data_IF_775984472312
#
_entry.id   IF_775984472312
#
_cell.length_a   1.000
_cell.length_b   1.000
_cell.length_c   1.000
_cell.angle_alpha   90.00
_cell.angle_beta   90.00
_cell.angle_gamma   90.00
#
_symmetry.space_group_name_H-M   'P 1'
#
loop_
_entity.id
_entity.type
_entity.pdbx_description
1 polymer ?
#
# COMPACT_ATOMS: atom_id res chain seq x y z
N UNK A 1 30.73 19.62 13.16
CA UNK A 1 30.37 19.00 12.61
C UNK A 1 30.94 17.72 11.37
N UNK A 2 31.02 16.57 11.79
CA UNK A 2 31.17 15.58 10.52
C UNK A 2 30.12 15.62 9.81
N UNK A 3 30.39 15.28 8.36
CA UNK A 3 29.07 14.52 7.48
C UNK A 3 29.54 13.04 6.57
N UNK A 4 28.41 12.70 6.04
CA UNK A 4 28.28 11.55 5.54
C UNK A 4 27.50 11.51 4.79
N UNK A 5 27.30 11.06 3.72
CA UNK A 5 26.82 10.96 2.26
C UNK A 5 26.99 9.80 1.61
N UNK A 6 25.49 9.34 1.84
CA UNK A 6 24.80 8.13 1.31
C UNK A 6 24.95 8.04 -0.31
N UNK A 7 25.74 7.27 -1.29
CA UNK A 7 25.21 7.57 -2.64
C UNK A 7 24.87 6.01 -3.05
N UNK A 8 23.55 5.48 -4.08
CA UNK A 8 23.34 4.46 -4.32
C UNK A 8 23.19 4.26 -6.12
N UNK A 9 24.44 4.68 -7.25
CA UNK A 9 24.42 5.01 -8.13
C UNK A 9 24.68 3.60 -8.80
N UNK A 10 25.55 3.23 -7.94
CA UNK A 10 26.23 2.16 -8.42
C UNK A 10 26.56 1.36 -7.06
N UNK A 11 25.82 0.87 -6.61
CA UNK A 11 25.12 0.48 -5.32
C UNK A 11 25.93 1.34 -3.93
N UNK A 12 25.32 1.29 -2.86
CA UNK A 12 25.35 1.56 -1.69
C UNK A 12 27.15 2.32 -1.53
N UNK A 13 27.11 3.01 -1.38
CA UNK A 13 28.60 3.76 -1.17
C UNK A 13 28.55 5.08 -0.10
N UNK A 14 29.52 4.75 0.69
CA UNK A 14 29.28 5.80 2.01
C UNK A 14 30.39 7.21 1.64
N UNK A 15 30.35 8.31 1.54
CA UNK A 15 31.02 9.30 1.52
C UNK A 15 31.41 10.14 2.80
N UNK A 16 32.64 9.98 3.47
CA UNK A 16 32.62 11.21 4.68
C UNK A 16 33.16 11.86 4.24
N UNK A 17 33.17 13.12 4.21
CA UNK A 17 34.09 14.30 4.40
C UNK A 17 34.64 15.11 5.71
N UNK A 18 35.95 15.07 5.76
CA UNK A 18 36.84 15.49 6.89
C UNK A 18 37.79 16.91 6.18
N UNK A 19 38.23 17.58 7.54
CA UNK A 19 39.26 18.13 7.62
C UNK A 19 40.20 18.31 6.31
N UNK A 20 40.55 16.58 6.35
CA UNK A 20 41.76 16.20 5.66
C UNK A 20 41.36 15.90 4.38
N UNK A 21 40.17 15.94 3.94
CA UNK A 21 39.59 15.43 2.61
C UNK A 21 38.23 14.51 3.16
N UNK A 22 38.13 14.31 1.52
CA UNK A 22 36.38 13.17 1.71
C UNK A 22 37.22 11.92 1.39
N UNK A 23 36.48 10.53 1.91
CA UNK A 23 36.85 9.21 1.87
C UNK A 23 35.37 8.75 1.31
N UNK A 24 35.74 7.90 0.47
CA UNK A 24 34.47 7.17 0.15
C UNK A 24 34.75 5.75 0.23
N UNK A 25 33.59 4.74 0.74
CA UNK A 25 33.56 3.40 0.90
C UNK A 25 32.67 2.86 0.44
N UNK A 26 32.71 1.03 -0.33
CA UNK A 26 31.45 0.31 -0.63
C UNK A 26 30.65 -0.08 0.46
N UNK A 27 29.68 -0.12 0.64
CA UNK A 27 28.69 -1.03 1.97
C UNK A 27 29.15 -2.11 1.67
N UNK A 28 29.53 -3.04 0.81
CA UNK A 28 29.60 -4.12 0.18
C UNK A 28 30.96 -4.88 0.97
N UNK A 29 32.27 -3.54 0.41
CA UNK A 29 33.32 -3.75 0.74
C UNK A 29 33.47 -3.98 2.39
N UNK A 30 32.81 -3.25 3.18
CA UNK A 30 32.82 -2.80 4.79
C UNK A 30 31.80 -3.49 5.26
N UNK A 31 30.66 -4.03 4.97
CA UNK A 31 29.32 -4.67 5.43
C UNK A 31 29.72 -6.04 5.53
N UNK A 32 30.93 -6.78 5.27
CA UNK A 32 31.57 -8.27 5.13
C UNK A 32 31.56 -9.26 6.35
N UNK A 33 31.23 -8.23 7.30
CA UNK A 33 31.73 -9.15 9.03
C UNK A 33 30.41 -8.63 9.64
N UNK A 34 30.18 -9.53 10.09
CA UNK A 34 28.68 -9.82 11.28
C UNK A 34 27.24 -9.57 10.39
N UNK A 35 26.23 -10.44 10.36
CA UNK A 35 25.10 -10.32 9.51
C UNK A 35 24.94 -9.71 11.29
N UNK A 36 23.50 -8.48 11.82
CA UNK A 36 22.86 -8.41 12.67
C UNK A 36 21.73 -9.70 12.85
N UNK A 37 21.06 -9.76 14.17
CA UNK A 37 19.87 -10.92 13.96
C UNK A 37 18.83 -9.79 13.28
N UNK A 38 18.26 -10.75 12.59
CA UNK A 38 17.20 -9.54 11.58
C UNK A 38 15.74 -10.35 12.36
N UNK A 39 14.86 -9.77 12.71
CA UNK A 39 13.20 -10.26 13.01
C UNK A 39 12.55 -9.86 12.57
N UNK A 40 12.19 -10.56 10.64
CA UNK A 40 11.37 -10.52 10.14
C UNK A 40 10.13 -10.24 10.37
N UNK A 41 9.80 -11.32 11.84
CA UNK A 41 8.47 -11.01 12.57
C UNK A 41 7.66 -10.37 13.00
N UNK A 42 8.71 -9.11 13.60
CA UNK A 42 8.24 -7.86 13.93
C UNK A 42 7.45 -7.04 13.01
N UNK A 43 8.11 -6.58 12.02
CA UNK A 43 8.18 -5.88 10.59
C UNK A 43 6.42 -6.22 10.14
N UNK A 44 6.75 -7.75 10.18
CA UNK A 44 5.44 -8.57 9.22
C UNK A 44 3.98 -8.25 10.29
N UNK A 45 4.21 -8.57 11.72
CA UNK A 45 2.92 -8.37 12.55
C UNK A 45 2.24 -7.25 12.71
N UNK A 46 3.32 -5.72 12.76
CA UNK A 46 3.17 -4.46 12.53
C UNK A 46 2.59 -3.96 11.45
N UNK A 47 3.15 -4.81 10.38
CA UNK A 47 3.16 -3.94 8.65
C UNK A 47 2.36 -4.74 7.84
N UNK A 48 2.36 -5.45 7.99
CA UNK A 48 1.99 -6.43 7.23
C UNK A 48 3.07 -6.65 5.73
N UNK A 49 4.47 -6.29 5.85
CA UNK A 49 5.48 -6.17 5.17
C UNK A 49 6.70 -6.54 5.71
N UNK A 50 7.33 -7.68 5.37
CA UNK A 50 9.05 -7.99 5.91
C UNK A 50 10.09 -6.82 5.27
N UNK A 51 11.08 -7.14 6.04
CA UNK A 51 12.17 -6.23 5.75
C UNK A 51 12.63 -6.57 4.28
N UNK A 52 12.96 -5.90 3.25
CA UNK A 52 13.60 -6.25 1.63
C UNK A 52 15.12 -6.15 2.27
N UNK A 53 15.53 -6.88 1.71
CA UNK A 53 17.78 -6.97 1.34
C UNK A 53 18.11 -5.64 1.56
N UNK A 54 17.55 -4.55 0.90
CA UNK A 54 17.77 -3.42 0.32
C UNK A 54 17.59 -2.57 1.71
N UNK A 55 16.73 -2.41 2.30
CA UNK A 55 15.74 -2.41 3.70
C UNK A 55 17.06 -2.42 4.71
N UNK A 56 17.45 -3.77 4.79
CA UNK A 56 18.28 -4.30 5.65
C UNK A 56 20.00 -3.87 5.20
N UNK A 57 20.39 -3.80 4.27
CA UNK A 57 21.50 -2.79 3.52
C UNK A 57 21.56 -1.78 3.58
N UNK A 58 20.45 -1.13 3.54
CA UNK A 58 20.39 0.60 4.04
C UNK A 58 20.55 0.70 5.19
N UNK A 59 19.96 -0.17 6.72
CA UNK A 59 20.00 0.31 7.94
C UNK A 59 21.32 -0.10 8.41
N UNK A 60 22.46 -1.60 7.79
CA UNK A 60 24.07 -1.72 7.81
C UNK A 60 24.84 -0.43 7.45
N UNK A 61 24.16 0.21 6.45
CA UNK A 61 24.98 1.73 6.24
C UNK A 61 25.04 2.80 6.86
N UNK A 62 23.80 2.95 7.67
CA UNK A 62 24.01 3.68 8.85
C UNK A 62 24.26 3.65 9.99
N UNK A 63 24.27 1.81 10.47
CA UNK A 63 25.79 1.52 11.34
C UNK A 63 26.78 1.76 11.18
N UNK A 64 27.29 1.54 9.97
CA UNK A 64 28.41 1.56 9.69
C UNK A 64 29.21 3.12 10.11
N UNK A 65 28.23 4.14 9.61
CA UNK A 65 28.42 5.48 9.35
C UNK A 65 27.92 5.95 10.99
N UNK A 66 27.33 5.20 11.93
CA UNK A 66 27.01 5.66 13.31
C UNK A 66 28.79 4.73 14.18
N UNK A 67 29.22 3.94 14.06
CA UNK A 67 30.31 3.63 14.19
C UNK A 67 31.97 4.89 13.56
N UNK A 68 31.78 4.74 12.84
CA UNK A 68 32.81 5.61 11.99
C UNK A 68 32.76 7.25 12.49
N UNK A 69 31.40 8.07 12.94
CA UNK A 69 31.14 8.94 13.83
C UNK A 69 31.58 9.15 15.53
N UNK A 70 31.21 7.98 15.94
CA UNK A 70 31.71 7.67 17.31
C UNK A 70 33.24 7.69 17.59
N UNK A 71 34.31 7.05 16.07
CA UNK A 71 35.26 6.79 16.69
C UNK A 71 36.02 8.37 16.16
N UNK A 72 35.42 9.36 15.49
CA UNK A 72 35.50 10.56 15.41
C UNK A 72 36.12 11.62 16.48
N UNK A 73 36.26 12.97 16.32
CA UNK A 73 36.67 13.63 17.25
C UNK A 73 35.09 15.03 17.51
N UNK A 74 34.19 14.75 16.46
CA UNK A 74 33.12 15.56 16.13
C UNK A 74 32.36 15.37 17.01
N UNK A 75 31.49 16.45 17.75
CA UNK A 75 30.27 16.17 18.72
C UNK A 75 28.82 16.21 17.86
N UNK A 76 28.50 16.25 16.92
CA UNK A 76 27.79 16.34 16.01
C UNK A 76 28.00 15.67 14.52
N UNK A 77 26.85 14.75 13.80
CA UNK A 77 27.21 13.81 12.49
C UNK A 77 25.93 14.75 11.87
N UNK A 78 25.98 15.32 10.54
CA UNK A 78 24.88 15.20 9.76
C UNK A 78 24.82 14.42 8.88
N UNK A 79 23.99 13.08 8.46
CA UNK A 79 23.78 11.60 7.31
C UNK A 79 22.49 12.48 6.95
N UNK A 80 22.83 11.95 5.40
CA UNK A 80 21.91 12.23 4.56
C UNK A 80 22.17 11.61 2.90
N UNK A 81 20.78 11.04 2.22
CA UNK A 81 21.40 10.59 0.79
C UNK A 81 21.82 11.92 0.00
N UNK A 82 22.89 11.44 -1.25
CA UNK A 82 23.03 12.06 -2.01
C UNK A 82 22.25 12.72 -3.04
N UNK A 83 20.63 12.17 -2.88
CA UNK A 83 19.46 12.92 -3.25
C UNK A 83 18.62 13.86 -2.66
N UNK A 84 19.31 14.14 -1.18
CA UNK A 84 18.89 15.34 -0.48
C UNK A 84 19.72 16.54 -0.87
N UNK A 85 19.64 17.42 -1.61
CA UNK A 85 20.56 18.37 -2.02
C UNK A 85 20.70 19.58 -0.90
N UNK A 86 21.81 19.26 0.08
CA UNK A 86 21.74 20.85 0.87
C UNK A 86 21.74 22.08 0.41
N UNK A 87 21.08 23.31 0.77
CA UNK A 87 20.62 24.63 0.07
C UNK A 87 21.73 25.58 1.55
N UNK A 88 21.93 25.03 2.28
CA UNK A 88 23.15 25.82 3.50
C UNK A 88 24.07 25.00 3.59
N UNK A 89 25.58 25.41 4.05
CA UNK A 89 27.00 24.80 4.13
C UNK A 89 26.61 23.95 5.84
N UNK A 90 27.05 23.13 6.06
CA UNK A 90 27.72 22.34 7.48
C UNK A 90 27.53 23.39 8.64
N UNK A 91 28.44 24.82 8.52
CA UNK A 91 28.55 25.34 9.22
C UNK A 91 27.51 26.43 9.94
N UNK A 92 26.71 26.62 8.81
CA UNK A 92 25.51 27.49 9.09
C UNK A 92 24.77 26.61 9.79
N UNK A 93 24.13 25.38 9.88
CA UNK A 93 23.89 23.93 10.39
C UNK A 93 24.32 23.91 11.38
N UNK A 94 25.22 24.03 11.74
CA UNK A 94 25.40 23.58 13.35
C UNK A 94 25.58 24.99 14.25
N UNK A 95 25.42 25.92 13.63
CA UNK A 95 24.85 27.46 14.38
C UNK A 95 23.95 27.67 14.86
N UNK A 96 22.84 27.08 13.51
CA UNK A 96 21.19 27.02 13.69
C UNK A 96 21.30 25.63 14.97
N UNK A 97 21.67 24.57 15.39
CA UNK A 97 21.24 23.65 16.20
C UNK A 97 22.24 24.04 17.30
N UNK A 98 23.15 25.38 17.98
CA UNK A 98 23.45 25.84 19.12
C UNK A 98 22.39 26.43 19.89
N UNK A 99 21.15 26.72 19.32
CA UNK A 99 20.11 27.10 20.39
C UNK A 99 19.24 25.89 20.60
N UNK A 100 19.74 24.71 19.97
CA UNK A 100 18.82 23.82 20.72
C UNK A 100 18.98 23.52 22.38
N UNK A 101 18.08 22.61 22.85
CA UNK A 101 18.95 22.24 24.51
C UNK A 101 19.94 20.81 24.13
N UNK A 102 20.73 21.17 25.30
CA UNK A 102 22.20 20.37 25.24
C UNK A 102 21.15 18.66 25.27
N UNK A 103 20.27 18.13 25.44
CA UNK A 103 19.61 16.90 25.65
C UNK A 103 19.25 16.13 24.55
N UNK A 104 18.81 17.07 23.02
CA UNK A 104 18.84 15.86 22.20
C UNK A 104 19.52 14.96 21.51
N UNK A 105 19.30 13.89 20.94
CA UNK A 105 19.70 12.69 20.71
C UNK A 105 19.96 12.55 19.23
N UNK A 106 18.61 12.88 18.43
CA UNK A 106 18.36 13.23 16.87
C UNK A 106 18.16 14.32 16.57
N UNK A 107 18.39 15.21 15.71
CA UNK A 107 17.23 16.00 15.01
C UNK A 107 17.28 15.43 13.47
N UNK A 108 15.84 15.97 13.19
CA UNK A 108 15.55 16.23 11.59
C UNK A 108 15.21 17.70 11.08
N UNK A 109 15.69 18.03 10.22
CA UNK A 109 15.61 19.20 9.55
C UNK A 109 14.64 19.48 8.51
N UNK A 110 13.56 18.82 8.70
CA UNK A 110 12.20 18.81 7.87
C UNK A 110 10.89 18.73 8.82
N UNK A 111 9.92 19.13 8.35
CA UNK A 111 8.52 18.78 8.74
C UNK A 111 7.76 18.53 7.97
N UNK A 112 7.09 17.51 7.01
CA UNK A 112 6.24 17.18 6.34
C UNK A 112 4.46 17.44 7.24
N UNK A 113 4.28 17.36 8.41
CA UNK A 113 3.40 17.18 8.68
C UNK A 113 2.10 18.36 8.56
N UNK A 114 2.62 19.47 8.38
CA UNK A 114 1.87 20.97 7.71
C UNK A 114 2.18 21.70 6.78
N UNK A 115 1.72 22.10 5.80
CA UNK A 115 1.74 23.00 5.00
C UNK A 115 1.40 24.54 6.33
N UNK A 116 2.63 25.13 6.69
CA UNK A 116 2.56 26.42 7.44
C UNK A 116 2.06 26.51 8.49
N UNK A 117 2.01 27.28 9.53
CA UNK A 117 3.22 28.39 9.58
C UNK A 117 4.14 28.05 10.95
N UNK A 118 5.53 28.85 10.94
CA UNK A 118 6.00 28.67 12.47
C UNK A 118 6.74 27.85 13.14
N UNK A 119 8.27 27.87 13.21
CA UNK A 119 9.09 26.63 13.74
C UNK A 119 8.89 27.41 15.05
N UNK A 120 8.23 26.20 16.00
CA UNK A 120 8.29 25.29 17.49
C UNK A 120 9.00 24.23 17.20
N UNK A 121 10.14 23.53 17.83
CA UNK A 121 10.42 22.32 18.28
C UNK A 121 9.10 21.24 19.03
N UNK A 122 8.97 20.67 18.34
CA UNK A 122 7.35 19.71 18.82
C UNK A 122 8.60 18.44 18.83
N UNK A 123 7.68 17.22 19.51
CA UNK A 123 7.56 15.69 19.94
C UNK A 123 7.15 14.93 18.71
N UNK A 124 8.40 14.55 17.85
CA UNK A 124 7.68 13.93 16.50
C UNK A 124 6.65 12.34 16.89
N UNK A 125 5.31 12.73 16.01
CA UNK A 125 4.63 11.31 15.75
C UNK A 125 4.17 11.48 14.48
N UNK A 126 3.93 10.72 13.52
CA UNK A 126 3.75 9.11 13.05
C UNK A 126 4.54 8.88 11.61
N UNK A 127 4.71 7.91 11.86
CA UNK A 127 3.85 6.95 10.46
C UNK A 127 4.40 5.28 10.58
N UNK A 128 3.53 4.75 10.25
CA UNK A 128 3.26 3.11 9.49
C UNK A 128 2.91 2.90 8.99
N UNK A 129 3.52 3.40 7.43
CA UNK A 129 3.49 3.60 6.20
C UNK A 129 2.15 4.49 5.91
N UNK A 130 2.30 5.91 6.45
CA UNK A 130 1.52 6.77 5.58
C UNK A 130 2.72 8.31 5.14
N UNK A 131 4.28 7.58 5.04
CA UNK A 131 5.30 8.81 4.64
C UNK A 131 5.27 10.43 5.34
N UNK A 132 5.30 10.03 6.15
CA UNK A 132 5.58 11.68 6.91
C UNK A 132 7.18 11.50 7.52
N UNK A 133 7.87 10.64 7.22
CA UNK A 133 10.07 10.96 8.02
C UNK A 133 10.14 10.11 7.33
N UNK A 134 11.75 10.12 7.63
CA UNK A 134 12.82 9.34 6.34
C UNK A 134 14.17 9.46 7.46
N UNK A 135 14.81 8.38 6.88
CA UNK A 135 16.15 7.97 7.73
C UNK A 135 16.89 8.90 6.12
N UNK A 136 16.81 9.49 5.17
CA UNK A 136 17.51 9.79 4.05
C UNK A 136 18.12 11.36 4.27
N UNK A 137 17.65 12.09 5.72
CA UNK A 137 18.43 13.21 6.08
C UNK A 137 18.39 13.39 7.61
N UNK A 138 19.25 13.46 8.22
CA UNK A 138 19.07 13.85 10.14
C UNK A 138 20.74 13.84 10.61
N UNK A 139 20.13 14.92 11.35
CA UNK A 139 21.85 14.81 12.75
C UNK A 139 21.65 14.03 13.67
N UNK A 140 22.63 13.62 14.23
CA UNK A 140 23.14 12.85 15.17
C UNK A 140 24.14 13.43 16.39
N UNK A 141 23.20 13.67 17.50
CA UNK A 141 24.30 13.82 18.48
C UNK A 141 25.38 12.42 19.01
N UNK A 142 26.84 12.68 19.47
CA UNK A 142 27.28 11.62 20.14
C UNK A 142 26.75 10.67 20.81
N UNK A 143 25.50 11.45 22.12
CA UNK A 143 24.77 10.42 22.85
C UNK A 143 24.01 9.55 22.25
N UNK A 144 22.87 10.32 21.40
CA UNK A 144 22.04 9.58 20.24
C UNK A 144 23.03 8.42 20.16
N UNK A 145 23.88 8.98 18.98
CA UNK A 145 24.76 7.83 18.01
C UNK A 145 25.09 6.62 19.18
N UNK A 146 25.55 6.74 20.46
CA UNK A 146 25.92 5.67 21.32
C UNK A 146 24.16 4.71 21.55
N UNK A 147 23.15 5.45 21.84
CA UNK A 147 21.83 4.92 22.08
C UNK A 147 21.42 4.35 20.95
N UNK A 148 21.73 4.56 19.90
CA UNK A 148 20.99 3.83 17.92
C UNK A 148 21.95 2.40 18.13
N UNK A 149 23.60 2.69 18.70
CA UNK A 149 24.24 1.73 18.23
C UNK A 149 24.06 0.21 19.00
N UNK A 150 22.99 0.41 20.76
CA UNK A 150 22.73 0.01 21.28
C UNK A 150 21.71 -1.51 20.89
N UNK A 151 21.09 -0.82 19.37
CA UNK A 151 20.46 -1.42 18.29
C UNK A 151 20.74 -2.86 17.68
N UNK A 152 20.98 -3.81 18.48
CA UNK A 152 21.55 -5.06 18.05
C UNK A 152 20.96 -5.99 17.20
N UNK A 153 19.35 -5.80 17.10
CA UNK A 153 18.52 -6.31 15.90
C UNK A 153 17.57 -5.79 15.26
N UNK A 154 17.86 -5.92 14.16
CA UNK A 154 17.03 -5.14 13.22
C UNK A 154 15.72 -5.51 12.66
N UNK A 155 14.78 -4.87 13.15
CA UNK A 155 13.34 -5.32 12.88
C UNK A 155 12.50 -4.50 12.32
N UNK A 156 12.86 -3.28 11.67
CA UNK A 156 12.07 -2.35 10.77
C UNK A 156 13.49 -1.46 10.57
N UNK A 157 12.99 0.13 9.55
CA UNK A 157 13.98 0.54 8.99
C UNK A 157 14.23 1.43 10.15
N UNK A 158 15.46 2.55 10.05
CA UNK A 158 16.01 3.17 10.82
C UNK A 158 15.30 4.26 11.18
N UNK A 159 14.57 5.04 10.55
CA UNK A 159 13.57 5.89 10.71
C UNK A 159 12.38 5.18 11.91
N UNK A 160 11.91 4.72 10.89
CA UNK A 160 10.79 3.64 12.11
C UNK A 160 11.62 3.44 14.12
N UNK A 161 12.76 2.78 13.60
CA UNK A 161 13.67 2.64 14.78
C UNK A 161 13.62 3.94 16.19
N UNK A 162 14.19 4.75 15.00
CA UNK A 162 14.36 6.37 15.88
C UNK A 162 12.68 6.37 16.24
N UNK A 163 11.87 6.45 15.63
CA UNK A 163 10.92 6.89 16.08
C UNK A 163 10.07 5.81 17.36
N UNK A 164 10.33 4.25 17.29
CA UNK A 164 9.83 3.82 18.37
C UNK A 164 10.50 4.35 19.64
N UNK A 165 12.06 4.26 19.31
CA UNK A 165 12.77 4.55 20.69
C UNK A 165 12.25 6.09 21.18
N UNK A 166 12.08 6.79 20.42
CA UNK A 166 11.39 8.23 21.13
C UNK A 166 10.21 7.53 21.55
N UNK A 167 8.92 7.08 20.80
CA UNK A 167 7.78 6.75 21.56
C UNK A 167 7.98 6.03 22.99
N UNK A 168 9.12 5.37 23.63
CA UNK A 168 9.48 4.32 24.63
C UNK A 168 10.47 5.27 25.36
N UNK A 169 10.49 7.27 25.15
CA UNK A 169 11.29 7.82 26.48
C UNK A 169 13.00 6.96 26.29
N UNK A 170 13.21 6.13 25.20
CA UNK A 170 14.87 6.09 24.76
C UNK A 170 15.66 7.25 24.24
N UNK A 171 14.91 8.01 23.37
CA UNK A 171 15.80 8.86 22.51
C UNK A 171 14.77 9.98 22.94
N UNK A 172 15.70 11.39 22.55
CA UNK A 172 15.23 12.74 22.72
C UNK A 172 15.39 13.21 21.12
N UNK A 173 14.25 13.14 20.42
CA UNK A 173 14.45 13.53 19.06
C UNK A 173 13.87 14.90 18.78
N UNK A 174 14.18 15.55 18.01
CA UNK A 174 13.68 16.84 17.54
C UNK A 174 13.21 17.03 16.31
N UNK A 175 12.75 18.03 15.66
CA UNK A 175 12.34 18.44 14.42
C UNK A 175 11.84 19.64 14.49
N UNK A 176 12.30 20.38 12.71
CA UNK A 176 11.86 21.34 12.70
C UNK A 176 12.09 21.61 11.10
N UNK A 177 11.35 22.34 10.45
CA UNK A 177 11.01 23.10 9.09
C UNK A 177 11.95 24.26 8.89
N UNK A 178 13.13 23.31 8.40
CA UNK A 178 14.71 24.40 8.54
C UNK A 178 15.12 25.01 6.91
N UNK A 179 14.69 24.70 6.15
CA UNK A 179 14.72 24.25 4.92
C UNK A 179 16.43 24.03 4.23
N UNK A 180 17.09 23.25 5.58
CA UNK A 180 18.68 22.91 5.35
C UNK A 180 18.78 22.26 3.60
N UNK A 181 17.39 21.67 3.03
CA UNK A 181 17.29 20.90 2.23
C UNK A 181 16.35 20.93 0.83
N UNK A 182 16.94 20.19 -0.29
CA UNK A 182 15.54 19.86 -0.84
C UNK A 182 15.94 18.45 -1.80
N UNK A 183 14.51 18.24 -2.03
CA UNK A 183 14.74 16.62 -2.28
C UNK A 183 13.33 16.86 -3.28
N UNK A 184 13.52 15.59 -4.12
CA UNK A 184 12.52 15.03 -4.96
C UNK A 184 12.46 13.55 -4.18
N UNK A 185 11.20 13.39 -3.52
CA UNK A 185 10.80 11.92 -2.81
C UNK A 185 11.20 11.09 -3.82
N UNK A 186 10.81 10.63 -4.91
CA UNK A 186 11.20 9.90 -5.91
C UNK A 186 12.54 9.27 -6.13
N UNK A 187 13.14 10.68 -6.37
CA UNK A 187 15.00 10.61 -5.97
C UNK A 187 15.09 10.02 -4.72
N UNK A 188 14.59 9.57 -3.67
CA UNK A 188 15.35 9.42 -2.37
C UNK A 188 15.15 7.68 -2.17
N UNK A 189 16.08 7.02 -2.20
CA UNK A 189 16.47 5.59 -2.17
C UNK A 189 15.95 4.99 -1.32
N UNK A 190 15.80 5.13 0.29
CA UNK A 190 15.18 4.72 1.49
C UNK A 190 13.62 4.50 0.77
N UNK A 191 12.89 5.88 0.59
CA UNK A 191 11.64 5.92 -0.05
C UNK A 191 11.20 4.65 -1.18
N UNK A 192 12.42 4.78 -2.08
CA UNK A 192 12.07 3.62 -3.27
C UNK A 192 12.17 2.41 -3.04
N UNK A 193 13.10 2.07 -2.13
CA UNK A 193 13.33 0.69 -1.62
C UNK A 193 12.18 0.21 -0.65
N UNK A 194 11.90 1.37 0.33
CA UNK A 194 10.35 0.75 0.81
C UNK A 194 8.68 0.78 0.16
N UNK A 195 8.74 1.35 -0.87
CA UNK A 195 7.66 1.45 -1.48
C UNK A 195 7.51 -0.10 -2.55
N UNK A 196 8.98 -0.03 -3.18
CA UNK A 196 9.11 -1.37 -3.54
C UNK A 196 8.72 -2.77 -2.81
N UNK A 197 9.31 -2.66 -1.64
CA UNK A 197 8.85 -3.83 -0.79
C UNK A 197 7.40 -4.11 -0.69
N UNK A 198 6.94 -2.35 -0.23
CA UNK A 198 5.41 -2.71 -0.35
C UNK A 198 4.40 -3.59 -1.26
N UNK A 199 4.82 -2.78 -2.21
CA UNK A 199 4.67 -3.44 -3.89
C UNK A 199 4.41 -4.70 -4.47
N UNK A 200 5.73 -5.00 -4.20
CA UNK A 200 6.02 -6.65 -3.94
C UNK A 200 4.89 -7.59 -2.72
N UNK A 201 5.23 -6.72 -1.46
CA UNK A 201 4.19 -7.42 -1.00
C UNK A 201 2.69 -7.45 -1.47
N UNK A 202 2.47 -6.75 -1.79
CA UNK A 202 0.67 -5.94 -2.41
C UNK A 202 0.33 -7.66 -3.44
N UNK A 203 1.44 -6.88 -4.32
CA UNK A 203 1.37 -8.24 -5.92
C UNK A 203 1.47 -9.40 -5.33
N UNK A 204 2.48 -9.78 -4.13
CA UNK A 204 2.41 -11.41 -4.21
C UNK A 204 1.29 -11.99 -3.42
N UNK A 205 0.54 -10.60 -2.77
CA UNK A 205 -1.04 -11.72 -2.40
C UNK A 205 -1.88 -12.29 -2.96
N UNK A 206 -2.09 -13.41 -2.77
CA UNK A 206 -3.26 -14.23 -3.52
C UNK A 206 -4.23 -14.65 -2.01
N UNK A 207 -5.49 -14.51 -2.86
CA UNK A 207 -7.01 -14.69 -1.91
C UNK A 207 -7.12 -15.99 -2.50
N UNK A 208 -6.86 -16.24 -3.74
CA UNK A 208 -7.66 -17.87 -4.23
C UNK A 208 -6.29 -18.69 -4.07
N UNK A 209 -6.68 -20.05 -3.54
CA UNK A 209 -6.21 -21.09 -3.84
C UNK A 209 -6.66 -21.44 -5.03
N UNK A 210 -5.62 -22.65 -6.07
CA UNK A 210 -6.32 -23.37 -7.32
C UNK A 210 -7.61 -23.56 -7.48
N UNK A 211 -8.13 -24.63 -6.54
CA UNK A 211 -9.48 -25.17 -6.54
C UNK A 211 -10.33 -24.14 -6.11
N UNK A 212 -10.16 -23.26 -5.06
CA UNK A 212 -11.27 -21.97 -4.95
C UNK A 212 -11.33 -21.04 -6.32
N UNK A 213 -9.82 -20.51 -7.01
CA UNK A 213 -10.25 -20.56 -8.37
C UNK A 213 -10.78 -20.83 -9.24
N UNK A 214 -11.20 -22.43 -9.40
CA UNK A 214 -11.57 -22.82 -10.79
C UNK A 214 -13.14 -23.01 -9.75
N UNK A 215 -13.41 -23.26 -8.78
CA UNK A 215 -14.82 -23.06 -8.51
C UNK A 215 -15.33 -21.79 -8.91
N UNK A 216 -14.71 -21.08 -8.87
CA UNK A 216 -15.47 -19.61 -8.92
C UNK A 216 -15.81 -19.22 -10.55
N UNK A 217 -14.72 -20.03 -11.25
CA UNK A 217 -14.86 -19.79 -12.73
C UNK A 217 -15.82 -20.57 -13.59
N UNK A 218 -16.17 -22.01 -12.03
CA UNK A 218 -17.55 -23.13 -12.63
C UNK A 218 -18.90 -22.00 -12.19
N UNK A 219 -18.82 -21.43 -11.45
CA UNK A 219 -19.85 -20.41 -10.66
C UNK A 219 -20.10 -19.31 -11.37
N UNK A 220 -19.14 -19.27 -12.33
CA UNK A 220 -19.59 -17.63 -13.18
C UNK A 220 -19.79 -18.12 -14.53
N UNK A 221 -19.66 -19.42 -14.84
CA UNK A 221 -20.01 -20.22 -15.96
C UNK A 221 -21.43 -20.75 -15.91
N UNK A 222 -21.77 -21.08 -14.46
CA UNK A 222 -23.12 -21.18 -14.89
C UNK A 222 -23.71 -20.27 -14.64
N UNK A 223 -23.16 -19.16 -14.33
CA UNK A 223 -24.47 -17.82 -13.86
C UNK A 223 -24.46 -17.41 -15.37
N UNK A 224 -22.98 -17.13 -16.45
CA UNK A 224 -23.73 -16.67 -17.64
C UNK A 224 -24.06 -18.01 -18.39
N UNK A 225 -24.61 -19.23 -18.30
CA UNK A 225 -25.18 -20.22 -18.94
C UNK A 225 -26.76 -19.51 -18.90
N UNK A 226 -27.39 -19.61 -17.59
CA UNK A 226 -28.28 -19.14 -17.39
C UNK A 226 -28.66 -17.88 -17.60
N UNK A 227 -28.04 -16.91 -17.48
CA UNK A 227 -28.35 -15.76 -17.81
C UNK A 227 -28.57 -15.20 -19.61
N UNK A 228 -27.71 -16.23 -20.03
CA UNK A 228 -27.62 -16.01 -21.84
C UNK A 228 -29.24 -16.42 -22.34
N UNK A 229 -29.36 -17.94 -21.84
CA UNK A 229 -30.74 -18.42 -21.84
C UNK A 229 -31.73 -17.96 -21.78
N UNK A 230 -31.86 -16.53 -20.92
CA UNK A 230 -33.26 -15.89 -20.74
C UNK A 230 -32.63 -14.60 -21.32
N UNK A 231 -31.65 -14.73 -21.83
CA UNK A 231 -31.28 -13.25 -22.57
C UNK A 231 -31.19 -12.31 -21.30
N UNK A 232 -30.52 -12.17 -20.35
CA UNK A 232 -29.94 -11.37 -19.18
C UNK A 232 -28.89 -10.86 -19.38
N UNK A 233 -28.70 -9.76 -18.76
CA UNK A 233 -27.15 -9.59 -18.77
C UNK A 233 -26.35 -8.96 -17.41
N UNK A 234 -25.77 -9.55 -17.28
CA UNK A 234 -24.48 -9.73 -16.13
C UNK A 234 -23.47 -9.13 -16.74
N UNK A 235 -23.21 -8.13 -15.40
CA UNK A 235 -22.11 -7.29 -16.41
C UNK A 235 -21.22 -6.92 -15.06
N UNK A 236 -19.72 -7.29 -15.48
CA UNK A 236 -18.66 -6.84 -13.75
C UNK A 236 -19.01 -5.57 -13.29
N UNK A 237 -19.49 -5.83 -11.86
CA UNK A 237 -19.20 -4.82 -11.26
C UNK A 237 -18.01 -4.34 -10.46
N UNK A 238 -17.52 -3.82 -9.32
CA UNK A 238 -16.96 -3.57 -8.39
C UNK A 238 -15.43 -3.75 -8.70
N UNK A 239 -14.65 -4.43 -7.73
CA UNK A 239 -13.39 -5.29 -7.90
C UNK A 239 -13.18 -5.97 -9.11
N UNK A 240 -14.66 -7.01 -9.35
CA UNK A 240 -14.65 -7.55 -10.66
C UNK A 240 -13.94 -6.71 -12.00
N UNK A 241 -14.80 -5.88 -11.79
CA UNK A 241 -15.03 -4.77 -12.95
C UNK A 241 -12.90 -4.14 -12.99
N UNK A 242 -12.72 -3.99 -11.83
CA UNK A 242 -11.80 -3.18 -11.63
C UNK A 242 -10.53 -4.11 -11.99
N UNK A 243 -10.62 -5.52 -11.93
CA UNK A 243 -9.46 -6.53 -11.76
C UNK A 243 -9.56 -6.70 -13.23
N UNK A 244 -10.56 -6.65 -14.18
CA UNK A 244 -10.33 -6.92 -15.67
C UNK A 244 -9.81 -5.48 -16.10
N UNK A 245 -10.24 -4.19 -16.25
CA UNK A 245 -9.54 -3.39 -16.60
C UNK A 245 -7.63 -3.76 -16.23
N UNK A 246 -7.58 -3.63 -14.87
CA UNK A 246 -6.17 -4.10 -14.75
C UNK A 246 -5.27 -4.80 -15.19
N UNK A 247 -5.53 -5.80 -15.06
CA UNK A 247 -5.23 -7.14 -15.45
C UNK A 247 -5.52 -8.15 -16.44
N UNK A 248 -6.81 -8.04 -16.82
CA UNK A 248 -7.83 -9.11 -17.55
C UNK A 248 -8.29 -10.34 -16.66
N UNK A 249 -8.05 -10.28 -15.53
CA UNK A 249 -8.40 -11.13 -14.55
C UNK A 249 -8.98 -10.50 -13.31
N UNK A 250 -9.29 -11.54 -12.64
CA UNK A 250 -9.87 -11.53 -11.04
C UNK A 250 -8.24 -11.02 -10.31
N UNK A 251 -8.15 -9.42 -10.10
CA UNK A 251 -6.90 -9.33 -9.23
C UNK A 251 -6.60 -10.02 -8.09
N UNK A 252 -5.24 -10.88 -8.21
CA UNK A 252 -4.80 -11.78 -7.16
C UNK A 252 -5.26 -11.51 -5.63
N UNK A 253 -5.64 -10.41 -5.12
CA UNK A 253 -5.58 -9.89 -3.78
C UNK A 253 -7.15 -10.23 -3.47
N UNK A 254 -7.94 -9.45 -4.85
CA UNK A 254 -9.66 -9.47 -4.53
C UNK A 254 -10.42 -11.32 -4.03
N UNK A 255 -10.92 -10.97 -2.97
CA UNK A 255 -11.57 -12.58 -3.09
C UNK A 255 -13.23 -13.03 -3.06
N UNK A 256 -13.55 -12.33 -4.02
CA UNK A 256 -14.64 -12.31 -4.55
C UNK A 256 -14.72 -11.98 -5.55
N UNK A 257 -16.43 -11.80 -6.23
CA UNK A 257 -16.57 -11.34 -7.28
C UNK A 257 -18.05 -10.46 -7.53
N UNK A 258 -18.17 -9.59 -8.22
CA UNK A 258 -19.01 -8.65 -8.20
C UNK A 258 -19.40 -8.67 -9.41
N UNK A 259 -20.88 -8.71 -10.20
CA UNK A 259 -21.94 -8.76 -11.01
C UNK A 259 -23.08 -7.40 -10.75
N UNK A 260 -23.37 -7.43 -11.50
CA UNK A 260 -24.33 -6.38 -12.10
C UNK A 260 -25.55 -7.01 -12.43
N UNK A 261 -26.95 -6.66 -12.22
CA UNK A 261 -27.94 -7.22 -12.92
C UNK A 261 -29.00 -6.37 -13.16
N UNK A 262 -29.71 -6.34 -13.94
CA UNK A 262 -30.68 -5.00 -14.06
C UNK A 262 -32.50 -5.66 -12.83
N UNK A 263 -32.56 -4.87 -12.16
CA UNK A 263 -33.84 -5.38 -10.76
C UNK A 263 -34.61 -6.43 -11.16
N UNK A 264 -35.53 -5.88 -12.50
CA UNK A 264 -36.16 -6.92 -13.23
C UNK A 264 -36.01 -8.10 -13.76
N UNK A 265 -34.73 -8.29 -13.96
CA UNK A 265 -34.56 -9.84 -14.13
C UNK A 265 -34.05 -10.69 -13.36
N UNK A 266 -33.48 -10.46 -11.97
CA UNK A 266 -33.41 -11.13 -11.20
C UNK A 266 -33.91 -12.01 -10.97
N UNK A 267 -35.37 -12.14 -10.66
CA UNK A 267 -36.11 -13.42 -9.88
C UNK A 267 -36.30 -14.34 -11.69
N UNK A 268 -36.10 -13.93 -12.43
CA UNK A 268 -36.10 -14.81 -13.70
C UNK A 268 -34.74 -15.63 -13.31
N UNK A 269 -33.45 -15.31 -13.31
CA UNK A 269 -32.16 -15.42 -13.47
C UNK A 269 -32.27 -16.56 -12.44
N UNK A 270 -32.48 -16.53 -10.89
CA UNK A 270 -32.83 -17.17 -9.56
C UNK A 270 -33.74 -18.02 -9.66
N UNK A 271 -34.79 -17.85 -10.32
CA UNK A 271 -35.73 -19.07 -10.57
C UNK A 271 -34.69 -19.99 -11.80
N UNK A 272 -34.21 -19.80 -12.54
CA UNK A 272 -33.53 -20.69 -13.41
C UNK A 272 -32.44 -21.84 -13.06
N UNK A 273 -31.43 -20.87 -11.92
CA UNK A 273 -31.19 -21.81 -10.83
C UNK A 273 -31.65 -22.47 -10.01
N UNK A 274 -32.58 -21.99 -9.69
CA UNK A 274 -33.18 -22.88 -8.24
C UNK A 274 -33.66 -24.75 -9.12
N UNK A 275 -34.09 -24.58 -10.60
CA UNK A 275 -34.41 -25.46 -11.35
C UNK A 275 -33.37 -26.53 -11.99
N UNK A 276 -32.29 -25.96 -11.60
CA UNK A 276 -30.62 -26.60 -11.72
C UNK A 276 -30.74 -27.23 -10.92
N UNK A 277 -30.72 -26.74 -9.07
CA UNK A 277 -30.80 -27.18 -8.18
C UNK A 277 -29.23 -27.08 -7.39
N UNK A 278 -27.95 -26.47 -8.17
CA UNK A 278 -26.46 -26.89 -7.91
C UNK A 278 -26.39 -25.94 -7.18
N UNK A 279 -27.13 -24.65 -6.97
CA UNK A 279 -26.34 -23.13 -7.06
C UNK A 279 -27.04 -23.26 -6.14
N UNK A 280 -27.15 -21.99 -4.71
CA UNK A 280 -27.69 -21.41 -3.98
C UNK A 280 -27.62 -20.35 -3.75
N UNK A 281 -28.36 -19.24 -3.04
CA UNK A 281 -28.44 -17.95 -3.23
C UNK A 281 -29.60 -17.35 -1.96
N UNK A 282 -28.96 -16.45 -1.65
CA UNK A 282 -30.12 -15.12 -0.69
C UNK A 282 -29.66 -14.30 -0.86
N UNK A 283 -30.59 -13.35 -0.36
CA UNK A 283 -30.58 -12.25 -0.41
C UNK A 283 -29.79 -11.29 0.82
N UNK A 284 -29.42 -10.42 0.80
CA UNK A 284 -28.62 -9.73 1.54
C UNK A 284 -28.59 -8.45 1.58
N UNK A 285 -29.12 -6.95 3.15
CA UNK A 285 -29.49 -5.72 2.89
C UNK A 285 -27.81 -5.32 2.74
N UNK A 286 -27.98 -3.91 2.20
CA UNK A 286 -26.53 -3.06 1.42
C UNK A 286 -27.21 -1.44 1.89
N UNK A 287 -26.12 -1.36 3.16
CA UNK A 287 -26.49 0.07 3.39
C UNK A 287 -25.03 0.85 3.31
N UNK A 288 -25.31 2.01 2.77
CA UNK A 288 -23.93 3.17 2.39
C UNK A 288 -24.39 4.55 2.44
N UNK A 289 -23.81 5.61 3.01
CA UNK A 289 -24.16 7.02 3.79
C UNK A 289 -25.83 7.17 3.71
N UNK A 290 -26.39 5.83 4.01
CA UNK A 290 -28.29 5.90 4.49
C UNK A 290 -28.57 5.98 3.33
N UNK A 291 -27.95 5.26 2.46
CA UNK A 291 -29.25 4.86 1.01
C UNK A 291 -29.18 3.38 1.27
N UNK A 292 -30.15 2.84 1.09
CA UNK A 292 -30.12 1.41 0.90
C UNK A 292 -30.73 0.52 0.11
N UNK A 293 -30.11 -0.63 0.01
CA UNK A 293 -30.07 -1.58 -1.12
C UNK A 293 -30.06 -3.13 -0.93
N UNK A 294 -30.10 -4.30 -1.69
CA UNK A 294 -29.60 -5.32 -1.57
C UNK A 294 -29.12 -6.49 -2.60
N UNK A 295 -28.61 -7.02 -2.59
CA UNK A 295 -28.11 -7.69 -2.86
C UNK A 295 -27.82 -9.35 -2.88
N UNK A 296 -27.51 -10.13 -3.79
CA UNK A 296 -27.95 -11.72 -3.72
C UNK A 296 -26.58 -12.22 -3.72
N UNK A 297 -26.20 -12.92 -2.55
CA UNK A 297 -25.27 -13.58 -3.05
C UNK A 297 -25.29 -15.22 -3.58
N UNK A 298 -24.60 -16.16 -4.11
CA UNK A 298 -24.73 -17.52 -4.65
C UNK A 298 -23.50 -17.88 -4.54
N UNK A 299 -23.48 -19.07 -4.25
CA UNK A 299 -22.48 -20.20 -4.34
C UNK A 299 -22.89 -21.44 -4.37
N UNK A 300 -21.67 -22.74 -4.53
CA UNK A 300 -21.71 -23.66 -4.45
C UNK A 300 -22.47 -24.55 -3.67
N UNK A 301 -23.23 -25.98 -3.84
CA UNK A 301 -22.92 -26.93 -2.49
C UNK A 301 -21.62 -27.37 -2.11
N UNK A 302 -21.07 -26.96 -3.07
CA UNK A 302 -19.75 -28.34 -3.09
C UNK A 302 -18.43 -26.82 -2.41
N UNK A 303 -18.83 -25.81 -2.28
CA UNK A 303 -17.91 -24.52 -1.50
C UNK A 303 -17.63 -25.07 -0.10
N UNK A 304 -16.64 -24.43 0.52
CA UNK A 304 -15.90 -24.44 1.31
C UNK A 304 -16.70 -23.74 2.70
N UNK A 305 -16.88 -24.29 3.32
CA UNK A 305 -17.98 -23.59 4.53
C UNK A 305 -17.20 -22.58 5.35
N UNK A 306 -18.13 -21.45 5.82
CA UNK A 306 -17.35 -20.49 6.34
C UNK A 306 -18.39 -20.66 7.82
N UNK A 307 -17.28 -20.76 8.55
CA UNK A 307 -18.04 -21.01 10.26
C UNK A 307 -18.97 -19.83 10.82
N UNK A 308 -20.12 -19.91 11.00
CA UNK A 308 -21.28 -18.78 10.91
C UNK A 308 -21.92 -18.44 10.07
N UNK A 309 -21.57 -18.48 9.37
CA UNK A 309 -22.45 -18.36 7.59
C UNK A 309 -23.00 -19.80 7.03
N UNK A 310 -24.30 -19.44 6.33
CA UNK A 310 -24.87 -20.59 5.27
C UNK A 310 -24.55 -20.88 3.67
N UNK A 311 -23.83 -19.51 3.80
CA UNK A 311 -23.06 -19.49 2.25
C UNK A 311 -21.87 -19.73 2.26
N UNK A 312 -21.10 -20.06 1.16
CA UNK A 312 -20.03 -21.26 0.88
C UNK A 312 -19.06 -20.62 0.11
N UNK A 313 -17.41 -20.30 0.09
CA UNK A 313 -16.51 -19.77 -0.36
C UNK A 313 -15.88 -20.80 -1.50
N UNK A 314 -15.69 -20.43 -2.45
CA UNK A 314 -16.28 -18.89 -3.06
C UNK A 314 -17.75 -18.75 -3.14
N UNK A 315 -17.77 -17.26 -3.64
CA UNK A 315 -19.24 -16.77 -4.13
C UNK A 315 -19.22 -15.81 -4.95
N UNK A 316 -20.00 -15.82 -5.53
CA UNK A 316 -20.82 -14.26 -6.46
C UNK A 316 -21.57 -13.36 -6.07
N UNK A 317 -21.29 -12.15 -5.89
CA UNK A 317 -22.34 -11.44 -5.32
C UNK A 317 -23.12 -10.35 -6.48
N UNK A 318 -24.34 -10.45 -6.67
CA UNK A 318 -25.31 -10.18 -7.82
C UNK A 318 -25.91 -9.09 -7.16
N UNK A 319 -25.27 -8.11 -7.72
CA UNK A 319 -26.10 -6.70 -7.17
C UNK A 319 -27.17 -5.89 -8.41
N UNK A 320 -28.26 -5.39 -7.74
CA UNK A 320 -29.14 -5.27 -8.63
C UNK A 320 -29.02 -3.70 -8.70
N UNK A 321 -29.23 -3.15 -10.29
CA UNK A 321 -29.50 -2.04 -10.54
C UNK A 321 -30.37 -1.21 -11.30
N UNK A 322 -30.78 -0.48 -11.34
CA UNK A 322 -31.99 0.35 -11.82
C UNK A 322 -31.61 1.07 -12.44
N UNK A 323 -32.46 1.75 -13.33
CA UNK A 323 -32.43 2.88 -14.57
C UNK A 323 -33.69 3.84 -14.53
N UNK A 324 -32.78 5.03 -15.18
CA UNK A 324 -34.26 6.08 -15.07
C UNK A 324 -33.58 7.17 -16.66
N UNK A 325 -34.64 7.23 -17.24
CA UNK A 325 -33.96 8.38 -18.52
C UNK A 325 -32.47 8.83 -18.91
N UNK A 326 -31.43 8.94 -17.31
CA UNK A 326 -30.66 9.57 -17.99
C UNK A 326 -29.95 8.47 -17.36
N UNK A 327 -29.79 7.76 -16.41
CA UNK A 327 -28.74 7.07 -15.61
C UNK A 327 -29.00 5.94 -14.86
N UNK A 328 -28.06 4.65 -15.47
CA UNK A 328 -28.33 3.34 -14.24
C UNK A 328 -27.54 3.78 -12.90
N UNK A 329 -27.85 3.18 -12.16
CA UNK A 329 -27.92 3.36 -10.57
C UNK A 329 -28.03 1.92 -10.04
N UNK A 330 -27.03 1.55 -9.07
CA UNK A 330 -27.49 0.45 -7.70
C UNK A 330 -27.92 1.27 -6.44
N UNK A 331 -27.49 1.92 -6.13
CA UNK A 331 -27.61 2.72 -4.85
C UNK A 331 -27.81 4.47 -5.17
N UNK A 332 -29.00 4.95 -4.34
CA UNK A 332 -29.13 6.21 -3.96
C UNK A 332 -27.69 6.89 -3.82
N UNK A 333 -26.16 6.57 -4.00
CA UNK A 333 -25.55 7.85 -3.72
C UNK A 333 -24.35 7.62 -4.89
N UNK A 334 -24.18 8.82 -4.92
CA UNK A 334 -22.74 9.44 -6.28
C UNK A 334 -22.20 8.32 -6.96
N UNK A 335 -21.06 7.53 -5.82
CA UNK A 335 -20.34 6.58 -6.52
C UNK A 335 -20.86 5.51 -7.42
N UNK A 336 -22.22 5.34 -7.40
CA UNK A 336 -23.18 4.16 -7.55
C UNK A 336 -23.96 4.31 -8.98
N UNK A 337 -23.95 5.76 -9.42
CA UNK A 337 -24.71 6.16 -10.05
C UNK A 337 -24.06 6.68 -11.34
N UNK A 338 -24.26 6.10 -12.97
CA UNK A 338 -23.33 6.12 -14.02
C UNK A 338 -24.64 7.04 -15.44
N UNK A 339 -24.46 7.65 -15.80
CA UNK A 339 -24.97 7.90 -16.92
C UNK A 339 -25.13 7.02 -18.26
N UNK A 340 -25.92 6.75 -18.51
CA UNK A 340 -26.16 5.91 -19.76
C UNK A 340 -25.67 5.92 -20.67
N UNK A 341 -25.22 6.80 -21.05
CA UNK A 341 -24.05 6.73 -22.44
C UNK A 341 -22.31 5.90 -21.90
N UNK A 342 -22.05 6.38 -20.58
CA UNK A 342 -21.16 5.67 -20.24
C UNK A 342 -21.28 4.26 -19.53
N UNK A 343 -22.42 3.73 -19.26
CA UNK A 343 -22.51 2.41 -19.06
C UNK A 343 -23.09 1.57 -20.37
N UNK A 344 -23.78 2.02 -21.10
CA UNK A 344 -24.55 1.80 -22.31
C UNK A 344 -24.12 1.88 -23.84
N UNK A 345 -24.01 1.57 -24.68
CA UNK A 345 -24.14 0.00 -24.90
C UNK A 345 -23.32 -1.05 -24.21
N UNK A 346 -23.22 -2.24 -23.77
CA UNK A 346 -22.22 -2.84 -23.02
C UNK A 346 -21.37 -3.31 -23.93
N UNK A 347 -20.41 -3.67 -23.57
CA UNK A 347 -19.35 -4.26 -24.01
C UNK A 347 -18.78 -5.77 -23.86
N UNK A 348 -18.37 -6.55 -24.82
CA UNK A 348 -18.60 -8.38 -24.37
C UNK A 348 -17.03 -8.33 -24.56
N UNK A 349 -16.48 -9.02 -23.35
CA UNK A 349 -15.15 -9.27 -22.87
C UNK A 349 -14.79 -10.91 -22.25
N UNK A 350 -13.84 -11.12 -21.98
CA UNK A 350 -13.40 -12.71 -21.87
C UNK A 350 -12.81 -12.40 -20.44
N UNK A 351 -13.72 -12.65 -19.44
CA UNK A 351 -12.92 -12.93 -17.76
C UNK A 351 -13.00 -14.25 -17.51
N UNK A 352 -11.82 -14.17 -16.82
CA UNK A 352 -11.82 -15.84 -16.01
C UNK A 352 -12.57 -16.84 -16.95
N UNK A 353 -12.04 -17.25 -18.37
CA UNK A 353 -12.65 -17.87 -19.03
C UNK A 353 -13.98 -17.94 -19.59
N UNK A 354 -14.99 -16.54 -19.20
CA UNK A 354 -16.29 -16.93 -19.30
C UNK A 354 -16.89 -15.52 -20.09
N UNK A 355 -17.29 -15.74 -21.16
CA UNK A 355 -18.04 -14.70 -21.58
C UNK A 355 -18.98 -13.51 -20.92
N UNK A 356 -18.24 -12.08 -20.67
CA UNK A 356 -18.97 -11.55 -19.46
C UNK A 356 -19.55 -9.81 -19.95
N UNK A 357 -19.99 -9.08 -19.55
CA UNK A 357 -20.21 -7.24 -20.00
C UNK A 357 -19.75 -6.79 -19.35
N UNK A 358 -19.10 -5.48 -19.67
CA UNK A 358 -19.12 -4.50 -19.03
C UNK A 358 -19.26 -3.11 -19.57
N UNK A 359 -19.55 -2.09 -18.58
CA UNK A 359 -20.08 -0.92 -19.06
C UNK A 359 -19.33 -0.13 -20.25
N UNK A 360 -20.04 0.79 -21.17
CA UNK A 360 -19.28 1.41 -22.08
C UNK A 360 -18.20 1.84 -21.74
N UNK A 361 -17.95 2.77 -21.56
CA UNK A 361 -16.82 3.71 -20.74
C UNK A 361 -16.20 3.06 -19.62
N UNK A 362 -15.62 2.10 -19.61
CA UNK A 362 -15.41 1.38 -17.87
C UNK A 362 -14.32 1.88 -17.06
N UNK A 363 -13.18 2.85 -18.02
CA UNK A 363 -12.22 3.61 -17.07
C UNK A 363 -13.16 4.83 -16.57
N UNK A 364 -14.18 5.26 -17.18
CA UNK A 364 -14.97 6.52 -16.96
C UNK A 364 -16.09 6.29 -15.42
N UNK A 365 -16.73 4.48 -15.68
CA UNK A 365 -17.30 4.44 -14.33
C UNK A 365 -16.40 3.86 -13.28
N UNK A 366 -15.34 3.69 -13.05
CA UNK A 366 -14.31 3.03 -12.40
C UNK A 366 -13.88 4.76 -11.56
N UNK A 367 -14.08 5.92 -12.71
CA UNK A 367 -13.95 7.02 -12.42
C UNK A 367 -14.39 7.59 -10.96
N UNK A 368 -15.77 7.23 -11.55
CA UNK A 368 -16.90 7.39 -10.40
C UNK A 368 -16.54 7.17 -9.10
N UNK A 369 -16.52 5.50 -9.33
CA UNK A 369 -16.43 4.77 -8.38
C UNK A 369 -15.61 4.94 -7.22
N UNK A 370 -14.43 5.21 -7.74
CA UNK A 370 -12.92 4.53 -6.90
C UNK A 370 -12.01 5.84 -7.38
N UNK A 371 -11.94 6.97 -6.28
CA UNK A 371 -10.47 7.94 -6.30
C UNK A 371 -9.43 7.68 -6.45
N UNK A 372 -8.85 6.85 -5.77
CA UNK A 372 -7.18 6.66 -6.26
C UNK A 372 -7.03 5.53 -6.76
N UNK A 373 -7.68 4.50 -7.77
CA UNK A 373 -7.61 3.39 -8.49
C UNK A 373 -6.36 3.45 -9.41
N UNK A 374 -6.06 4.62 -9.91
CA UNK A 374 -4.86 4.81 -11.04
C UNK A 374 -3.73 4.99 -10.06
N UNK A 375 -3.91 5.35 -9.02
CA UNK A 375 -2.67 5.50 -8.22
C UNK A 375 -1.92 4.95 -6.85
N UNK A 376 -2.86 3.74 -6.59
CA UNK A 376 -3.06 2.91 -5.72
C UNK A 376 -3.44 1.42 -6.07
N UNK A 377 -2.39 0.79 -5.36
CA UNK A 377 -3.66 -0.68 -4.80
C UNK A 377 -3.93 -0.99 -3.87
N UNK A 378 -4.99 -0.98 -3.29
CA UNK A 378 -5.30 -1.53 -1.63
C UNK A 378 -5.66 -3.04 -1.61
N UNK A 379 -4.84 -3.16 -0.83
CA UNK A 379 -5.50 -4.64 -0.72
C UNK A 379 -6.06 -4.82 1.32
N UNK A 380 -7.30 -5.12 0.70
CA UNK A 380 -8.18 -4.43 2.14
C UNK A 380 -7.65 -6.63 2.92
N UNK A 381 -7.37 -6.03 4.50
CA UNK A 381 -7.36 -6.70 5.58
C UNK A 381 -9.10 -8.07 5.47
N UNK A 382 -9.94 -7.57 5.13
CA UNK A 382 -10.86 -8.34 5.27
C UNK A 382 -10.93 -9.50 4.19
N UNK A 383 -11.07 -11.05 4.86
CA UNK A 383 -11.06 -12.06 3.86
C UNK A 383 -12.43 -12.60 4.26
N UNK A 384 -13.03 -12.87 3.54
CA UNK A 384 -14.84 -13.39 3.22
C UNK A 384 -14.69 -14.61 3.20
N UNK A 385 -13.39 -15.61 2.73
CA UNK A 385 -13.35 -16.68 3.02
C UNK A 385 -13.38 -17.20 4.66
N UNK A 386 -13.01 -16.46 5.44
CA UNK A 386 -12.54 -16.25 6.76
C UNK A 386 -13.88 -15.32 7.56
N UNK A 387 -14.45 -14.30 7.04
CA UNK A 387 -15.70 -13.53 7.59
C UNK A 387 -14.84 -12.79 8.65
N UNK A 388 -13.65 -12.45 8.69
CA UNK A 388 -12.92 -11.63 9.13
C UNK A 388 -11.64 -10.59 8.77
N UNK A 389 -10.89 -9.56 9.69
CA UNK A 389 -9.55 -9.55 8.97
C UNK A 389 -9.00 -10.42 9.47
N UNK A 390 -8.03 -11.05 8.61
CA UNK A 390 -6.88 -11.87 8.28
C UNK A 390 -5.16 -11.36 8.64
N UNK A 391 -4.94 -10.36 8.21
CA UNK A 391 -3.53 -9.80 7.99
C UNK A 391 -3.72 -7.93 7.60
N UNK A 392 -2.70 -7.34 7.71
CA UNK A 392 -2.66 -6.03 7.59
C UNK A 392 -2.88 -5.63 6.20
N UNK A 393 -3.54 -4.76 6.05
CA UNK A 393 -4.05 -3.63 4.81
C UNK A 393 -2.74 -3.41 4.41
N UNK A 394 -2.27 -3.63 3.31
CA UNK A 394 -1.45 -2.67 2.33
C UNK A 394 -2.15 -2.17 1.55
N UNK A 395 -1.30 -0.95 1.23
CA UNK A 395 -1.37 0.21 0.18
C UNK A 395 -0.12 0.75 -0.69
N UNK A 396 -0.22 0.35 -1.82
CA UNK A 396 1.19 0.38 -2.39
C UNK A 396 0.44 1.71 -3.36
N UNK A 397 1.32 2.39 -3.99
CA UNK A 397 1.68 3.43 -4.82
C UNK A 397 2.06 2.22 -6.38
N UNK A 398 1.53 2.85 -7.27
CA UNK A 398 1.03 2.18 -8.69
C UNK A 398 0.98 3.65 -9.81
N UNK A 399 1.64 3.17 -11.15
CA UNK A 399 1.32 3.70 -12.45
C UNK A 399 0.24 2.79 -13.06
N UNK A 400 -0.98 3.28 -14.11
CA UNK A 400 -1.67 2.80 -14.88
C UNK A 400 -1.28 3.27 -16.35
N UNK A 401 -1.52 2.93 -17.12
CA UNK A 401 -1.71 3.89 -18.68
C UNK A 401 -3.31 4.21 -18.79
N UNK A 402 -3.18 4.98 -20.18
CA UNK A 402 -4.60 5.30 -20.65
C UNK A 402 -5.55 4.27 -20.37
N UNK A 403 -5.51 3.70 -20.17
CA UNK A 403 -6.87 2.20 -20.50
C UNK A 403 -7.06 1.96 -18.73
N UNK A 404 -6.02 2.36 -18.13
CA UNK A 404 -6.44 1.90 -16.53
C UNK A 404 -5.36 0.65 -16.43
N UNK A 405 -4.29 0.13 -17.64
CA UNK A 405 -3.81 -1.11 -17.22
C UNK A 405 -2.39 -1.15 -16.29
N UNK A 406 -2.07 -1.75 -15.47
CA UNK A 406 -1.10 -1.72 -14.59
C UNK A 406 0.17 -1.58 -15.42
N UNK A 407 1.22 -0.86 -14.99
CA UNK A 407 2.54 -0.46 -15.53
C UNK A 407 3.31 -0.68 -14.44
N UNK A 408 4.04 -1.91 -14.22
CA UNK A 408 5.43 -3.02 -13.42
C UNK A 408 6.62 -2.28 -13.55
#
# INVERSE_FOLDING_TARGET
>A
MLSFVIHVKNGLEIECATENGTTRVSCAAVLSAHLPAIDQAFRYEKCGVQLSDAEIEYFRAHQYIWNQFLASHEDTCLIREASANLLLSTADIEEDLADLEDDWDVFFPFDKTQEDEAAQQIALQTSQLGYYWGDHIYILSRRGCEKLLDIAVIRQPVDEEILEALSNDALTVFYANTGYFACEEEQLYSVRIRQKAILNAALSHTAWSAPNKSMARRLLDLLNTHAERNNIHLVLHGGSLLGHIRHDEIMPWDDDIDLGIASQAVSTLLLSLETEGIARFKVYPWTYNGANSIYYKVWLDEGEEIPGYEYKFPFVDIWLYYENDDEVFYKDAERFRFPKHVYYPFKQIQFEGCTMKIPNHPVHALDLMYKDWKSHIVVYSWSHRLEKAAFRQLKAAINVDADGRLQL
#
